data_IF_874957056890
#
_entry.id   IF_874957056890
#
_cell.length_a   1.000
_cell.length_b   1.000
_cell.length_c   1.000
_cell.angle_alpha   90.00
_cell.angle_beta   90.00
_cell.angle_gamma   90.00
#
_symmetry.space_group_name_H-M   'P 1'
#
loop_
_entity.id
_entity.type
_entity.pdbx_description
1 polymer ?
#
# COMPACT_ATOMS: atom_id res chain seq x y z
N UNK A 1 9.93 -0.73 4.44
CA UNK A 1 8.80 0.81 4.08
C UNK A 1 9.12 1.91 3.81
N UNK A 2 9.35 2.19 3.16
CA UNK A 2 8.94 4.20 2.39
C UNK A 2 8.01 4.75 2.70
N UNK A 3 8.14 6.16 3.32
CA UNK A 3 7.38 7.09 3.31
C UNK A 3 7.21 7.88 2.68
N UNK A 4 6.09 8.85 2.41
CA UNK A 4 5.32 9.80 0.80
C UNK A 4 6.84 10.00 0.13
N UNK A 5 6.60 10.28 -0.84
CA UNK A 5 7.44 10.73 -1.38
C UNK A 5 7.22 11.39 -3.15
N UNK A 6 7.31 12.71 -3.69
CA UNK A 6 6.86 13.49 -4.32
C UNK A 6 7.83 13.42 -5.50
N UNK A 7 7.44 12.16 -6.47
CA UNK A 7 7.97 12.24 -7.61
C UNK A 7 7.63 13.08 -8.52
N UNK A 8 8.59 13.70 -9.37
CA UNK A 8 8.32 14.64 -9.82
C UNK A 8 8.92 14.71 -11.14
N UNK A 9 10.39 13.86 -11.37
CA UNK A 9 11.05 13.72 -12.54
C UNK A 9 12.02 12.51 -12.64
N UNK A 10 12.35 12.18 -13.52
CA UNK A 10 13.03 10.69 -14.15
C UNK A 10 14.52 10.59 -12.86
N UNK A 11 14.97 11.59 -12.44
CA UNK A 11 15.89 10.97 -11.16
C UNK A 11 15.43 10.71 -9.57
N UNK A 12 14.19 11.46 -9.32
CA UNK A 12 13.47 10.87 -8.25
C UNK A 12 12.84 9.55 -8.51
N UNK A 13 12.30 9.36 -9.23
CA UNK A 13 12.01 7.97 -10.05
C UNK A 13 12.96 7.30 -9.79
N UNK A 14 13.86 7.23 -10.24
CA UNK A 14 14.84 6.14 -10.22
C UNK A 14 15.67 5.65 -8.93
N UNK A 15 15.88 6.79 -8.39
CA UNK A 15 16.26 6.40 -6.64
C UNK A 15 15.26 6.15 -5.90
N UNK A 16 14.18 6.39 -6.29
CA UNK A 16 12.69 5.55 -5.40
C UNK A 16 12.46 4.22 -5.76
N UNK A 17 12.84 3.51 -7.37
CA UNK A 17 12.86 2.50 -7.59
C UNK A 17 14.26 1.61 -7.00
N UNK A 18 15.12 2.37 -7.04
CA UNK A 18 16.56 1.91 -6.67
C UNK A 18 16.55 1.59 -4.86
N UNK A 19 15.90 2.40 -4.09
CA UNK A 19 15.34 2.41 -2.75
C UNK A 19 14.37 1.15 -2.32
N UNK A 20 13.65 0.90 -3.12
CA UNK A 20 12.68 -0.22 -3.17
C UNK A 20 13.03 -1.16 -3.27
N UNK A 21 14.19 -1.65 -4.37
CA UNK A 21 15.06 -2.54 -4.68
C UNK A 21 15.95 -3.10 -3.84
N UNK A 22 16.24 -1.97 -2.65
CA UNK A 22 17.32 -2.42 -1.53
C UNK A 22 16.38 -2.81 -0.24
N UNK A 23 14.99 -2.75 -0.22
CA UNK A 23 13.91 -3.20 0.57
C UNK A 23 14.37 -4.53 1.03
N UNK A 24 14.80 -4.75 1.95
CA UNK A 24 14.94 -6.20 2.45
C UNK A 24 13.79 -6.85 3.37
N UNK A 25 12.90 -7.81 2.83
CA UNK A 25 11.86 -8.59 4.07
C UNK A 25 12.05 -8.87 5.19
N UNK A 26 11.58 -7.88 5.97
CA UNK A 26 11.58 -8.24 7.22
C UNK A 26 11.20 -9.26 8.10
N UNK A 27 10.61 -10.03 7.41
CA UNK A 27 9.64 -11.47 7.56
C UNK A 27 9.52 -12.71 6.35
N UNK A 28 10.09 -14.08 6.83
CA UNK A 28 10.07 -14.62 5.64
C UNK A 28 9.02 -15.90 6.20
N UNK A 29 8.52 -16.42 6.80
CA UNK A 29 7.60 -17.57 7.07
C UNK A 29 6.38 -16.89 8.10
N UNK A 30 5.73 -15.87 7.31
CA UNK A 30 4.46 -15.09 8.33
C UNK A 30 3.35 -15.76 7.38
N UNK A 31 2.09 -15.48 8.02
CA UNK A 31 0.77 -15.17 7.53
C UNK A 31 0.75 -14.29 6.85
N UNK A 32 -0.02 -14.24 5.63
CA UNK A 32 -0.92 -13.27 5.53
C UNK A 32 -2.21 -12.79 5.68
N UNK A 33 -2.12 -10.94 5.74
CA UNK A 33 -3.20 -10.58 6.32
C UNK A 33 -3.61 -9.08 5.75
N UNK A 34 -3.67 -9.27 4.38
CA UNK A 34 -3.37 -7.98 3.70
C UNK A 34 -4.82 -6.83 4.26
N UNK A 35 -5.82 -7.55 4.55
CA UNK A 35 -6.95 -6.21 6.00
C UNK A 35 -6.08 -4.96 6.56
N UNK A 36 -4.60 -5.81 7.67
CA UNK A 36 -4.11 -4.92 7.90
C UNK A 36 -3.38 -4.29 7.27
N UNK A 37 -2.73 -4.94 5.84
CA UNK A 37 -1.79 -3.95 5.06
C UNK A 37 -2.61 -2.81 4.23
N UNK A 38 -4.17 -3.44 4.04
CA UNK A 38 -5.19 -2.02 3.53
C UNK A 38 -5.44 -1.02 4.43
N UNK A 39 -5.60 -1.46 5.94
CA UNK A 39 -5.61 -0.28 7.19
C UNK A 39 -4.47 0.72 6.88
N UNK A 40 -3.46 -0.21 6.89
CA UNK A 40 -1.69 0.35 7.06
C UNK A 40 -2.07 1.43 5.97
N UNK A 41 -1.57 0.82 5.19
CA UNK A 41 -1.79 2.10 3.76
C UNK A 41 -2.65 3.21 3.84
N UNK A 42 -4.55 3.00 4.21
CA UNK A 42 -4.87 4.15 4.67
C UNK A 42 -4.84 4.81 5.35
N UNK A 43 -4.32 4.56 6.66
CA UNK A 43 -3.28 5.39 7.46
C UNK A 43 -2.62 6.16 7.26
N UNK A 44 -1.48 5.71 5.88
CA UNK A 44 -0.78 6.96 5.62
C UNK A 44 -1.11 8.15 4.63
N UNK A 45 -2.29 8.04 4.08
CA UNK A 45 -3.03 9.07 3.74
C UNK A 45 -3.11 11.04 4.78
N UNK A 46 -3.16 10.09 5.96
CA UNK A 46 -2.98 11.12 7.06
C UNK A 46 -1.54 11.78 7.32
N UNK A 47 -0.44 11.07 6.57
CA UNK A 47 0.54 11.77 6.43
C UNK A 47 1.27 12.14 5.04
N UNK A 48 0.37 12.17 4.11
CA UNK A 48 0.35 13.09 3.01
C UNK A 48 0.96 14.33 2.72
N UNK A 49 2.44 14.91 2.65
CA UNK A 49 2.16 16.28 2.42
C UNK A 49 1.87 17.15 1.65
N UNK A 50 0.88 16.39 1.24
CA UNK A 50 0.42 17.25 -0.56
C UNK A 50 -1.17 16.77 -0.71
N UNK A 51 -1.77 17.96 -1.15
CA UNK A 51 -3.07 17.89 -1.23
C UNK A 51 -3.70 16.71 -2.76
N UNK A 52 -4.18 15.59 -2.90
CA UNK A 52 -4.06 15.12 -4.06
C UNK A 52 -5.96 14.50 -4.32
N UNK A 53 -6.34 14.69 -5.21
CA UNK A 53 -7.63 15.24 -6.08
C UNK A 53 -7.91 12.93 -6.01
N UNK A 54 -6.95 12.36 -6.12
CA UNK A 54 -6.71 10.97 -6.25
C UNK A 54 -6.28 10.30 -4.94
N UNK A 55 -6.82 9.24 -4.27
CA UNK A 55 -6.34 8.49 -3.05
C UNK A 55 -6.28 7.07 -4.01
N UNK A 56 -5.34 6.31 -4.30
CA UNK A 56 -4.93 5.12 -4.31
C UNK A 56 -4.34 4.14 -3.82
N UNK A 57 -4.89 2.76 -3.45
CA UNK A 57 -3.90 2.01 -2.94
C UNK A 57 -3.92 0.66 -4.13
N UNK A 58 -2.64 0.38 -4.64
CA UNK A 58 -2.41 -0.72 -5.16
C UNK A 58 -1.69 -2.05 -4.48
N UNK A 59 -2.56 -2.72 -4.45
CA UNK A 59 -2.11 -4.28 -3.44
C UNK A 59 -2.08 -5.18 -4.20
N UNK A 60 -0.42 -6.15 -4.34
CA UNK A 60 -0.51 -7.23 -4.44
C UNK A 60 -0.07 -8.07 -3.87
N UNK A 61 -0.17 -9.54 -4.25
CA UNK A 61 -0.36 -10.80 -3.40
C UNK A 61 -0.57 -11.61 -4.42
N UNK A 62 -0.45 -13.02 -3.80
CA UNK A 62 -0.16 -14.06 -4.28
C UNK A 62 -1.12 -15.10 -4.04
N UNK A 63 -1.93 -15.01 -2.93
CA UNK A 63 -3.24 -15.85 -3.12
C UNK A 63 -3.84 -15.06 -1.44
N UNK A 64 -4.48 -16.03 -1.18
CA UNK A 64 -5.35 -16.03 -0.01
C UNK A 64 -4.86 -15.29 1.53
N UNK A 65 -5.59 -14.68 1.92
CA UNK A 65 -5.49 -14.27 3.44
C UNK A 65 -5.41 -15.67 4.25
N UNK A 66 -4.66 -15.55 5.34
CA UNK A 66 -4.58 -16.61 6.41
C UNK A 66 -4.37 -16.51 7.68
N UNK A 67 -4.44 -14.32 7.72
CA UNK A 67 -4.55 -14.16 9.00
C UNK A 67 -5.61 -13.08 9.29
N UNK A 68 -5.80 -12.47 10.27
CA UNK A 68 -6.05 -11.11 10.24
C UNK A 68 -7.99 -11.06 9.85
N UNK A 69 -8.22 -10.08 9.67
CA UNK A 69 -9.63 -9.50 9.38
C UNK A 69 -9.87 -9.74 8.00
N UNK A 70 -11.10 -9.54 7.61
CA UNK A 70 -11.95 -10.05 6.27
C UNK A 70 -11.39 -8.73 5.37
N UNK A 71 -10.36 -9.65 4.06
CA UNK A 71 -9.74 -7.91 3.34
C UNK A 71 -10.87 -7.63 2.24
N UNK A 72 -11.67 -8.43 2.27
CA UNK A 72 -13.13 -8.06 1.21
C UNK A 72 -13.93 -6.89 2.14
N UNK A 73 -14.17 -6.87 3.44
CA UNK A 73 -14.80 -5.59 4.06
C UNK A 73 -13.46 -4.32 4.55
N UNK A 74 -12.31 -4.71 4.77
CA UNK A 74 -11.61 -3.45 4.74
C UNK A 74 -11.73 -2.91 3.45
N UNK A 75 -11.07 -3.95 2.17
CA UNK A 75 -11.45 -2.91 1.37
C UNK A 75 -13.54 -1.82 0.89
N UNK A 76 -13.88 -2.46 1.40
CA UNK A 76 -15.24 -1.85 1.23
C UNK A 76 -15.10 -0.28 1.87
N UNK A 77 -14.79 -0.74 3.30
CA UNK A 77 -14.68 0.18 3.79
C UNK A 77 -14.26 1.62 3.32
N UNK A 78 -12.87 1.39 2.84
CA UNK A 78 -11.26 1.91 2.60
C UNK A 78 -12.64 2.63 1.21
N UNK A 79 -13.00 1.87 0.34
CA UNK A 79 -13.31 2.23 -0.77
C UNK A 79 -14.62 3.30 -0.46
N UNK A 80 -15.68 3.03 0.62
CA UNK A 80 -16.70 4.22 0.59
C UNK A 80 -15.78 5.35 1.20
N UNK A 81 -14.97 5.50 1.53
CA UNK A 81 -13.79 6.86 2.10
C UNK A 81 -13.30 7.14 1.00
N UNK A 82 -13.76 7.31 -0.68
CA UNK A 82 -13.08 7.39 -1.47
C UNK A 82 -12.01 7.28 -2.06
N UNK A 83 -11.67 5.85 -1.63
CA UNK A 83 -10.31 5.56 -2.06
C UNK A 83 -9.83 4.27 -3.27
N UNK A 84 -9.43 4.47 -4.59
CA UNK A 84 -9.62 3.51 -5.24
C UNK A 84 -8.32 2.43 -4.98
N UNK A 85 -9.11 1.17 -4.79
CA UNK A 85 -8.43 0.23 -4.61
C UNK A 85 -8.09 -0.69 -5.80
N UNK A 86 -7.05 -0.89 -5.97
CA UNK A 86 -6.89 -2.18 -7.27
C UNK A 86 -5.80 -3.47 -6.42
N UNK A 87 -6.67 -4.55 -6.44
CA UNK A 87 -5.91 -5.88 -6.29
C UNK A 87 -5.41 -6.41 -7.62
N UNK A 88 -4.13 -6.41 -7.72
CA UNK A 88 -2.98 -7.10 -8.55
C UNK A 88 -2.47 -8.64 -8.45
N UNK A 89 -3.07 -9.21 -9.52
CA UNK A 89 -2.08 -10.75 -10.04
C UNK A 89 -0.74 -10.83 -10.99
#
# INVERSE_FOLDING_TARGET
>A
MLPWRHLQDKSSIARFATEIDQIKRAFRFEFTAPAQGLSHAFSMFAQNPTPCERKVIDLSGDGRANQGESTGQMASLIAELGVTINGLV
#
